data_IF_929722159816
#
_entry.id   IF_929722159816
#
_cell.length_a   1.000
_cell.length_b   1.000
_cell.length_c   1.000
_cell.angle_alpha   90.00
_cell.angle_beta   90.00
_cell.angle_gamma   90.00
#
_symmetry.space_group_name_H-M   'P 1'
#
loop_
_entity.id
_entity.type
_entity.pdbx_description
1 polymer ?
#
# COMPACT_ATOMS: atom_id res chain seq x y z
N UNK A 1 8.05 32.22 13.95
CA UNK A 1 8.70 30.91 13.70
C UNK A 1 7.41 29.50 13.72
N UNK A 2 7.11 29.31 12.69
CA UNK A 2 6.10 28.01 12.77
C UNK A 2 6.94 26.77 13.07
N UNK A 3 6.67 26.57 14.16
CA UNK A 3 6.82 24.61 14.77
C UNK A 3 6.57 24.09 13.55
N UNK A 4 7.37 23.48 12.92
CA UNK A 4 7.34 22.60 12.16
C UNK A 4 6.70 21.25 12.80
N UNK A 5 5.42 20.54 12.92
CA UNK A 5 5.15 19.28 13.17
C UNK A 5 6.55 18.12 13.36
N UNK A 6 7.24 17.87 14.12
CA UNK A 6 8.24 16.79 14.13
C UNK A 6 7.78 15.68 13.16
N UNK A 7 7.77 15.00 11.67
CA UNK A 7 7.72 14.17 11.09
C UNK A 7 8.21 12.93 12.11
N UNK A 8 7.41 12.11 11.77
CA UNK A 8 6.95 10.82 13.06
C UNK A 8 7.87 9.67 12.57
N UNK A 9 8.91 9.17 13.57
CA UNK A 9 9.62 8.14 13.93
C UNK A 9 9.00 6.78 12.40
N UNK A 10 7.97 6.39 12.20
CA UNK A 10 7.66 5.79 11.17
C UNK A 10 7.86 6.66 9.81
N UNK A 11 7.44 7.56 9.83
CA UNK A 11 7.80 8.97 8.06
C UNK A 11 8.98 9.16 8.07
N UNK A 12 9.94 9.51 9.25
CA UNK A 12 11.60 9.17 9.15
C UNK A 12 11.61 7.30 8.54
N UNK A 13 10.91 6.33 8.93
CA UNK A 13 11.45 5.45 8.81
C UNK A 13 11.16 4.91 7.34
N UNK A 14 10.45 5.64 6.67
CA UNK A 14 9.82 5.11 5.20
C UNK A 14 11.04 5.88 4.10
N UNK A 15 11.58 7.09 4.60
CA UNK A 15 11.96 7.57 4.17
C UNK A 15 13.71 7.16 4.40
N UNK A 16 13.92 7.18 5.43
CA UNK A 16 15.33 5.76 5.61
C UNK A 16 15.41 4.92 4.28
N UNK A 17 14.31 4.25 4.62
CA UNK A 17 14.07 3.03 3.49
C UNK A 17 14.56 3.39 2.28
N UNK A 18 13.45 4.30 1.65
CA UNK A 18 14.49 4.66 0.30
C UNK A 18 15.89 5.47 0.14
N UNK A 19 16.31 6.18 1.66
CA UNK A 19 17.38 6.33 1.31
C UNK A 19 18.44 5.19 1.67
N UNK A 20 18.15 4.39 2.36
CA UNK A 20 19.40 3.13 2.55
C UNK A 20 18.85 1.88 2.06
N UNK A 21 17.96 1.69 1.52
CA UNK A 21 17.60 0.61 0.87
C UNK A 21 16.17 -0.36 1.49
N UNK A 22 15.99 -1.16 0.86
CA UNK A 22 15.12 -2.32 1.76
C UNK A 22 15.87 -2.95 2.96
N UNK A 23 17.02 -3.43 2.74
CA UNK A 23 18.52 -3.57 4.34
C UNK A 23 17.92 -3.29 5.28
N UNK A 24 17.34 -2.12 5.06
CA UNK A 24 17.22 -1.12 6.18
C UNK A 24 16.30 -1.35 7.16
N UNK A 25 14.92 -0.93 5.90
CA UNK A 25 13.61 -1.28 6.58
C UNK A 25 12.94 -2.66 7.06
N UNK A 26 13.44 -3.88 6.22
CA UNK A 26 13.38 -4.93 6.88
C UNK A 26 15.14 -5.64 6.55
N UNK A 27 15.48 -6.48 7.22
CA UNK A 27 17.38 -7.30 7.30
C UNK A 27 16.13 -8.60 6.41
N UNK A 28 17.11 -8.74 5.74
CA UNK A 28 17.38 -10.45 5.19
C UNK A 28 16.31 -11.23 5.98
N UNK A 29 16.41 -12.24 5.24
CA UNK A 29 14.96 -13.42 5.95
C UNK A 29 15.65 -14.04 6.90
N UNK A 30 14.55 -14.54 7.79
CA UNK A 30 13.29 -14.76 7.34
C UNK A 30 12.21 -13.00 8.03
N UNK A 31 11.21 -12.83 7.07
CA UNK A 31 10.27 -12.14 7.39
C UNK A 31 9.39 -11.84 8.97
N UNK A 32 10.27 -11.18 9.43
CA UNK A 32 9.79 -11.30 11.26
C UNK A 32 8.22 -10.32 11.67
N UNK A 33 7.20 -11.29 11.18
CA UNK A 33 5.85 -10.33 11.48
C UNK A 33 5.31 -11.74 12.32
N UNK A 34 4.35 -10.82 13.06
CA UNK A 34 3.21 -12.00 13.75
C UNK A 34 2.42 -12.22 12.48
N UNK A 35 1.81 -13.62 12.17
CA UNK A 35 0.98 -14.45 11.57
C UNK A 35 0.14 -14.65 12.05
N UNK A 36 -1.46 -14.02 11.80
CA UNK A 36 -2.25 -13.48 12.10
C UNK A 36 -3.25 -14.45 12.17
N UNK A 37 -3.73 -15.16 10.13
CA UNK A 37 -4.23 -15.93 10.00
C UNK A 37 -3.86 -16.29 8.58
N UNK A 38 -4.17 -18.01 8.08
CA UNK A 38 -4.24 -18.30 6.64
C UNK A 38 -5.26 -17.73 5.59
N UNK A 39 -5.23 -17.49 4.45
CA UNK A 39 -6.07 -16.96 3.40
C UNK A 39 -5.79 -18.17 2.17
N UNK A 40 -7.42 -18.64 1.71
CA UNK A 40 -6.80 -19.48 0.17
C UNK A 40 -6.18 -20.16 0.85
N UNK A 41 -5.66 -20.74 -0.19
CA UNK A 41 -4.70 -22.11 -0.17
C UNK A 41 -3.15 -21.86 0.35
N UNK A 42 -2.90 -20.59 0.37
CA UNK A 42 -1.36 -20.14 0.08
C UNK A 42 -0.89 -18.70 1.14
N UNK A 43 -2.06 -18.19 1.09
CA UNK A 43 -1.91 -16.79 1.43
C UNK A 43 -1.72 -16.50 2.98
N UNK A 44 -1.01 -15.47 3.53
CA UNK A 44 -0.89 -15.58 4.93
C UNK A 44 -1.26 -13.95 5.09
N UNK A 45 -2.30 -13.82 6.06
CA UNK A 45 -2.20 -11.91 6.66
C UNK A 45 -1.60 -12.17 7.93
N UNK A 46 -0.61 -11.16 7.97
CA UNK A 46 0.45 -10.99 9.01
C UNK A 46 0.03 -9.58 9.44
N UNK A 47 0.85 -9.51 10.86
CA UNK A 47 0.79 -7.44 11.12
C UNK A 47 2.37 -7.40 11.15
N UNK A 48 2.28 -6.25 10.73
CA UNK A 48 3.85 -5.53 9.99
C UNK A 48 4.65 -4.98 11.45
N UNK A 49 5.70 -4.57 10.85
CA UNK A 49 6.12 -3.62 12.28
C UNK A 49 5.70 -2.46 12.56
N UNK A 50 4.60 -1.94 11.84
CA UNK A 50 4.17 -0.88 12.61
C UNK A 50 2.92 -1.17 13.00
N UNK A 51 2.39 -2.24 12.93
CA UNK A 51 0.92 -2.77 13.83
C UNK A 51 0.22 -3.30 12.32
N UNK A 52 0.25 -2.66 11.42
CA UNK A 52 -0.68 -3.00 10.33
C UNK A 52 -1.31 -4.22 9.75
N UNK A 53 -2.09 -4.35 9.84
CA UNK A 53 -2.31 -6.18 8.80
C UNK A 53 -1.72 -5.86 7.60
N UNK A 54 -1.11 -7.14 6.75
CA UNK A 54 -0.67 -6.98 5.43
C UNK A 54 -1.20 -8.47 5.24
N UNK A 55 -2.02 -8.28 3.56
CA UNK A 55 -1.34 -9.56 2.87
C UNK A 55 -0.73 -9.85 2.50
N UNK A 56 -0.18 -10.99 2.21
CA UNK A 56 0.99 -11.47 1.24
C UNK A 56 0.62 -12.86 1.28
N UNK A 57 1.23 -12.61 -0.65
CA UNK A 57 0.75 -14.24 -1.17
C UNK A 57 1.41 -14.32 -2.12
N UNK A 58 2.02 -15.45 -2.51
CA UNK A 58 3.24 -15.59 -3.54
C UNK A 58 2.57 -15.53 -4.93
N UNK A 59 1.69 -16.31 -5.01
CA UNK A 59 0.84 -16.12 -6.42
C UNK A 59 -0.04 -15.51 -7.10
N UNK A 60 -0.87 -14.83 -5.99
CA UNK A 60 -1.66 -13.44 -6.77
C UNK A 60 -0.95 -12.40 -6.85
N UNK A 61 -1.01 -11.81 -8.05
CA UNK A 61 -0.08 -10.58 -8.56
C UNK A 61 -0.69 -9.40 -7.76
N UNK A 62 0.12 -8.46 -7.03
CA UNK A 62 -0.09 -7.26 -6.50
C UNK A 62 0.74 -5.87 -6.81
N UNK A 63 0.54 -5.04 -7.62
CA UNK A 63 1.32 -3.77 -7.84
C UNK A 63 0.90 -3.06 -6.68
N UNK A 64 1.52 -2.53 -5.84
CA UNK A 64 1.25 -0.55 -5.54
C UNK A 64 1.96 -0.44 -5.84
N UNK A 65 1.45 1.22 -7.05
CA UNK A 65 1.86 2.04 -7.27
C UNK A 65 1.55 3.60 -6.67
N UNK A 66 2.50 3.94 -6.08
CA UNK A 66 2.79 5.31 -5.62
C UNK A 66 2.59 6.68 -6.57
N UNK A 67 1.28 7.38 -6.28
CA UNK A 67 1.68 9.10 -7.59
C UNK A 67 2.31 9.94 -6.38
N UNK A 68 3.04 10.72 -7.75
CA UNK A 68 3.84 11.67 -6.70
C UNK A 68 2.29 12.80 -5.97
N UNK A 69 3.37 12.75 -5.29
CA UNK A 69 2.23 13.70 -4.03
C UNK A 69 2.37 15.16 -4.69
N UNK A 70 0.80 14.97 -5.12
CA UNK A 70 0.36 16.59 -5.42
C UNK A 70 0.67 17.78 -4.15
N UNK A 71 1.67 18.34 -4.30
CA UNK A 71 1.85 19.63 -3.75
C UNK A 71 1.15 20.27 -4.10
N UNK A 72 0.54 20.40 -3.10
CA UNK A 72 -0.65 21.96 -3.04
C UNK A 72 0.02 23.18 -2.84
N UNK A 73 -0.75 24.21 -3.41
CA UNK A 73 -0.14 25.57 -3.67
C UNK A 73 0.20 25.72 -2.58
N UNK A 74 1.77 25.85 -2.39
CA UNK A 74 2.27 26.69 -1.11
C UNK A 74 1.56 28.11 -0.59
N UNK A 75 0.16 27.79 0.61
CA UNK A 75 0.11 29.17 0.49
C UNK A 75 1.28 30.15 1.12
N UNK A 76 1.05 30.65 0.04
CA UNK A 76 2.20 32.01 -0.04
C UNK A 76 1.36 33.17 0.18
N UNK A 77 1.58 33.76 1.46
CA UNK A 77 0.95 34.78 2.53
C UNK A 77 -0.53 35.25 2.07
N UNK A 78 -0.95 34.95 2.96
CA UNK A 78 -2.38 35.89 3.01
C UNK A 78 -2.19 37.62 3.27
N UNK A 79 -1.78 38.13 1.87
CA UNK A 79 -1.35 39.28 1.78
C UNK A 79 -2.81 40.05 1.79
N UNK A 80 -3.63 40.82 2.30
CA UNK A 80 -4.80 40.74 2.20
C UNK A 80 -4.65 42.61 1.30
N UNK A 81 -3.73 42.70 0.85
CA UNK A 81 -3.86 43.21 -0.67
C UNK A 81 -4.01 42.74 -1.83
N UNK A 82 -3.66 41.69 -2.12
CA UNK A 82 -3.96 41.26 -3.38
C UNK A 82 -5.27 40.68 -3.45
N UNK A 83 -6.45 40.87 -3.42
CA UNK A 83 -7.78 40.62 -3.39
C UNK A 83 -8.53 41.79 -4.20
N UNK A 84 -7.48 42.31 -5.08
CA UNK A 84 -8.25 43.63 -5.64
C UNK A 84 -7.59 43.97 -7.31
N UNK A 85 -7.06 43.11 -7.72
CA UNK A 85 -6.71 42.80 -8.80
C UNK A 85 -6.14 41.70 -9.86
N UNK A 86 -7.56 40.80 -10.99
CA UNK A 86 -6.67 40.13 -11.41
C UNK A 86 -7.86 38.47 -11.28
N UNK A 87 -8.67 38.61 -12.07
CA UNK A 87 -9.26 37.69 -13.00
C UNK A 87 -8.77 36.72 -13.96
N UNK A 88 -7.74 35.64 -12.87
CA UNK A 88 -6.83 34.67 -13.75
C UNK A 88 -7.93 33.69 -14.55
N UNK A 89 -7.91 33.56 -15.56
CA UNK A 89 -8.51 32.60 -16.31
C UNK A 89 -7.80 31.09 -15.65
N UNK A 90 -9.00 30.46 -15.06
CA UNK A 90 -8.53 29.05 -14.52
C UNK A 90 -7.76 28.17 -15.56
N UNK A 91 -6.65 28.01 -15.88
CA UNK A 91 -6.37 26.79 -16.98
C UNK A 91 -6.97 25.43 -16.62
N UNK A 92 -7.06 24.97 -17.27
CA UNK A 92 -7.92 23.53 -16.97
C UNK A 92 -7.05 22.83 -16.11
N UNK A 93 -7.74 22.05 -14.80
CA UNK A 93 -7.16 21.54 -14.07
C UNK A 93 -6.23 20.42 -14.33
N UNK A 94 -4.89 20.03 -14.29
CA UNK A 94 -3.94 19.38 -14.53
C UNK A 94 -4.79 17.73 -14.41
N UNK A 95 -4.50 16.99 -15.49
CA UNK A 95 -5.17 15.62 -15.18
C UNK A 95 -4.92 15.16 -14.07
N UNK A 96 -6.33 14.38 -13.74
CA UNK A 96 -5.58 13.75 -12.06
C UNK A 96 -4.89 13.07 -12.12
N UNK A 97 -3.82 12.91 -11.55
CA UNK A 97 -2.53 11.96 -11.46
C UNK A 97 -2.97 10.36 -11.12
N UNK A 98 -4.47 10.12 -10.71
CA UNK A 98 -4.32 8.27 -11.30
C UNK A 98 -5.15 8.32 -12.33
N UNK A 99 -5.92 9.09 -13.23
CA UNK A 99 -6.23 8.79 -14.52
C UNK A 99 -4.77 8.38 -15.29
N UNK A 100 -3.65 9.38 -15.38
CA UNK A 100 -2.35 9.00 -16.02
C UNK A 100 -1.97 7.33 -15.21
N UNK A 101 -1.66 7.52 -14.27
CA UNK A 101 -1.09 5.87 -13.60
C UNK A 101 -2.13 4.84 -14.09
N UNK A 102 -3.14 5.02 -14.41
CA UNK A 102 -4.32 3.83 -14.96
C UNK A 102 -3.69 3.68 -16.33
N UNK A 103 -3.12 4.61 -17.10
CA UNK A 103 -2.77 3.69 -18.20
C UNK A 103 -2.41 2.93 -18.75
N UNK A 104 -0.89 2.63 -17.76
CA UNK A 104 -0.54 1.56 -18.41
C UNK A 104 -1.37 0.35 -17.93
N UNK A 105 -1.61 0.44 -16.84
CA UNK A 105 -2.97 -0.73 -16.43
C UNK A 105 -4.04 -1.34 -17.53
N UNK A 106 -4.31 -0.07 -17.77
CA UNK A 106 -5.66 -0.38 -19.13
C UNK A 106 -5.42 -0.95 -20.17
N UNK A 107 -3.81 -0.59 -20.70
CA UNK A 107 -3.01 -1.03 -21.98
C UNK A 107 -2.83 -2.22 -21.56
N UNK A 108 -2.56 -2.81 -20.47
CA UNK A 108 -2.08 -4.63 -20.33
C UNK A 108 -3.48 -5.34 -19.92
N UNK A 109 -4.41 -4.62 -19.66
CA UNK A 109 -6.02 -5.38 -20.00
C UNK A 109 -6.24 -5.42 -21.11
N UNK A 110 -6.04 -4.19 -22.25
CA UNK A 110 -6.62 -4.41 -23.68
C UNK A 110 -5.75 -5.60 -24.31
N UNK A 111 -4.27 -5.90 -23.69
CA UNK A 111 -3.38 -6.68 -24.64
C UNK A 111 -3.53 -7.89 -23.60
N UNK A 112 -3.73 -7.97 -22.96
CA UNK A 112 -3.89 -9.19 -22.02
C UNK A 112 -5.23 -9.55 -21.73
N UNK A 113 -6.12 -10.19 -22.34
CA UNK A 113 -7.68 -10.06 -22.41
C UNK A 113 -8.11 -11.42 -21.75
N UNK A 114 -7.61 -12.22 -21.55
CA UNK A 114 -7.36 -13.48 -20.63
C UNK A 114 -6.91 -13.59 -19.16
N UNK A 115 -6.29 -12.31 -18.68
CA UNK A 115 -5.93 -12.21 -17.26
C UNK A 115 -7.38 -11.35 -17.16
N UNK A 116 -7.69 -11.29 -15.75
CA UNK A 116 -8.72 -10.55 -14.97
C UNK A 116 -7.63 -9.23 -14.34
N UNK A 117 -8.18 -8.41 -14.11
CA UNK A 117 -7.72 -6.59 -13.58
C UNK A 117 -8.29 -6.28 -12.82
N UNK A 118 -8.23 -5.93 -11.54
CA UNK A 118 -8.54 -5.40 -10.60
C UNK A 118 -8.36 -3.87 -10.00
N UNK A 119 -8.36 -2.49 -10.22
CA UNK A 119 -7.49 -1.55 -9.89
C UNK A 119 -8.41 -0.77 -9.12
N UNK A 120 -7.72 -0.62 -7.67
CA UNK A 120 -7.76 0.05 -6.68
C UNK A 120 -7.22 1.35 -6.61
N UNK A 121 -8.37 2.75 -6.01
CA UNK A 121 -7.23 3.87 -5.49
C UNK A 121 -7.25 3.45 -3.98
N UNK A 122 -5.84 3.84 -4.00
CA UNK A 122 -5.41 4.15 -2.47
C UNK A 122 -5.46 5.61 -1.90
N UNK A 123 -4.95 5.58 -0.64
CA UNK A 123 -4.67 7.04 -0.36
C UNK A 123 -3.11 7.92 -0.39
N UNK A 124 -2.38 7.37 -1.02
CA UNK A 124 -1.04 7.32 -1.72
C UNK A 124 -1.30 7.10 -3.79
N UNK A 125 -1.48 6.17 -4.25
CA UNK A 125 -2.07 6.19 -5.38
C UNK A 125 -3.13 5.26 -5.74
N UNK A 126 -2.34 4.15 -6.26
CA UNK A 126 -3.58 2.86 -7.07
C UNK A 126 -2.61 1.61 -6.16
N UNK A 127 -3.62 0.44 -6.12
CA UNK A 127 -3.37 -0.88 -6.28
C UNK A 127 -3.94 -1.58 -7.20
N UNK A 128 -3.19 -2.82 -8.01
CA UNK A 128 -3.98 -3.50 -8.90
C UNK A 128 -3.50 -4.68 -8.86
N UNK A 129 -4.72 -5.45 -8.62
CA UNK A 129 -4.83 -6.85 -8.48
C UNK A 129 -5.16 -7.46 -9.99
N UNK A 130 -3.69 -8.33 -10.44
CA UNK A 130 -4.14 -9.05 -11.47
C UNK A 130 -4.18 -10.76 -11.55
N UNK A 131 -5.17 -11.69 -12.21
CA UNK A 131 -5.74 -12.67 -11.73
C UNK A 131 -5.69 -13.49 -13.41
N UNK A 132 -5.55 -15.09 -13.35
CA UNK A 132 -5.84 -15.97 -14.39
C UNK A 132 -4.59 -15.77 -14.95
N UNK A 133 -2.81 -15.08 -14.50
CA UNK A 133 -1.89 -15.02 -14.38
C UNK A 133 -0.60 -16.17 -13.38
N UNK A 134 -0.15 -16.95 -14.21
CA UNK A 134 0.92 -17.75 -13.39
C UNK A 134 2.70 -17.00 -13.24
N UNK A 135 2.44 -15.72 -12.59
CA UNK A 135 3.23 -14.93 -12.05
C UNK A 135 3.72 -14.50 -10.79
N UNK A 136 4.57 -15.75 -10.09
CA UNK A 136 5.56 -16.27 -9.28
C UNK A 136 5.91 -15.02 -8.38
N UNK A 137 5.50 -14.52 -7.37
CA UNK A 137 6.62 -13.73 -6.41
C UNK A 137 7.95 -13.42 -6.45
N UNK A 138 8.79 -12.30 -7.19
CA UNK A 138 10.03 -12.98 -7.48
C UNK A 138 10.72 -13.12 -8.51
N UNK A 139 10.16 -14.15 -9.10
CA UNK A 139 10.18 -14.41 -11.43
C UNK A 139 10.85 -13.09 -11.85
N UNK A 140 11.22 -13.34 -12.80
CA UNK A 140 11.50 -11.89 -13.95
C UNK A 140 10.66 -11.30 -14.56
N UNK A 141 9.47 -12.20 -15.06
CA UNK A 141 7.79 -11.56 -15.26
C UNK A 141 7.02 -10.75 -14.39
N UNK A 142 6.97 -11.53 -12.78
CA UNK A 142 6.65 -10.46 -11.98
C UNK A 142 7.65 -9.35 -11.90
N UNK A 143 8.48 -9.18 -12.37
CA UNK A 143 9.43 -8.14 -12.09
C UNK A 143 9.24 -7.32 -12.89
N UNK A 144 9.14 -7.73 -14.10
CA UNK A 144 8.88 -6.30 -15.49
C UNK A 144 7.33 -6.43 -15.34
N UNK A 145 6.64 -6.91 -15.36
CA UNK A 145 5.18 -6.12 -15.18
C UNK A 145 5.14 -5.51 -13.98
N UNK A 146 5.58 -5.84 -12.85
CA UNK A 146 5.76 -4.43 -11.08
C UNK A 146 6.30 -3.18 -11.94
N UNK A 147 7.17 -3.38 -12.88
CA UNK A 147 8.26 -2.18 -13.36
C UNK A 147 7.89 -1.46 -14.57
N UNK A 148 6.73 -2.25 -15.21
CA UNK A 148 5.60 -1.71 -16.71
C UNK A 148 4.73 -1.00 -15.63
N UNK A 149 3.81 -1.64 -14.24
CA UNK A 149 3.05 -0.77 -13.92
C UNK A 149 3.28 0.15 -13.09
N UNK A 150 4.76 0.75 -12.85
CA UNK A 150 5.71 1.52 -11.88
C UNK A 150 5.44 1.52 -10.31
N UNK A 151 5.09 0.64 -10.28
CA UNK A 151 5.52 -0.01 -8.55
C UNK A 151 6.60 0.35 -8.26
N UNK A 152 6.72 1.17 -6.94
CA UNK A 152 7.93 1.85 -6.27
C UNK A 152 8.73 0.31 -6.26
N UNK A 153 10.06 0.97 -6.51
CA UNK A 153 11.30 -0.08 -6.36
C UNK A 153 11.28 -0.61 -5.10
N UNK A 154 11.09 -0.26 -3.97
CA UNK A 154 11.35 -0.64 -2.42
C UNK A 154 10.14 -1.87 -2.67
N UNK A 155 9.03 -1.39 -3.19
CA UNK A 155 8.03 -2.83 -3.23
C UNK A 155 8.64 -3.85 -3.92
N UNK A 156 9.11 -3.62 -5.36
CA UNK A 156 9.54 -4.75 -6.22
C UNK A 156 10.70 -5.40 -5.26
N UNK A 157 11.58 -4.59 -4.92
CA UNK A 157 12.94 -5.49 -4.19
C UNK A 157 12.37 -6.33 -2.69
N UNK A 158 11.46 -5.78 -1.59
CA UNK A 158 10.88 -6.52 -0.95
C UNK A 158 10.30 -7.34 -1.57
N UNK A 159 9.41 -7.83 -2.62
CA UNK A 159 8.54 -8.27 -3.16
C UNK A 159 9.76 -9.84 -3.76
N UNK A 160 10.88 -9.80 -3.99
CA UNK A 160 11.38 -10.50 -4.82
C UNK A 160 12.22 -10.81 -3.45
N UNK A 161 12.44 -10.45 -2.26
CA UNK A 161 13.62 -11.00 -1.33
C UNK A 161 12.16 -11.68 -0.44
N UNK A 162 11.13 -11.63 -0.61
CA UNK A 162 10.62 -12.78 0.18
C UNK A 162 9.71 -13.24 -0.39
N UNK A 163 9.74 -13.62 -1.87
CA UNK A 163 8.93 -14.09 -2.66
C UNK A 163 7.37 -14.09 -2.34
N UNK A 164 6.86 -12.99 -2.11
CA UNK A 164 5.65 -12.51 -1.41
C UNK A 164 5.08 -10.89 -2.46
N UNK A 165 4.27 -11.10 -3.05
CA UNK A 165 3.74 -10.08 -3.21
C UNK A 165 2.89 -9.48 -1.92
N UNK A 166 2.36 -8.31 -1.40
CA UNK A 166 1.81 -7.78 -0.17
C UNK A 166 1.13 -6.63 -0.21
N UNK A 167 -0.27 -6.68 0.59
CA UNK A 167 -0.99 -6.03 0.17
C UNK A 167 -1.48 -5.66 1.64
N UNK A 168 -1.45 -3.67 2.56
CA UNK A 168 -1.81 -3.50 3.32
C UNK A 168 -3.52 -3.83 3.27
N UNK A 169 -4.19 -4.27 4.25
CA UNK A 169 -5.43 -4.50 4.87
C UNK A 169 -6.12 -3.38 5.64
N UNK A 170 -4.58 -2.89 6.85
CA UNK A 170 -5.30 -1.58 7.34
C UNK A 170 -4.79 -0.23 7.11
N UNK A 171 -5.02 0.70 7.90
CA UNK A 171 -4.32 1.99 7.55
C UNK A 171 -2.52 1.53 7.60
N UNK A 172 -1.56 2.90 7.67
CA UNK A 172 -1.01 3.06 7.75
C UNK A 172 -1.24 3.91 9.34
N UNK A 173 -0.84 3.59 10.32
CA UNK A 173 -0.74 4.52 11.87
C UNK A 173 -1.84 5.81 11.91
N UNK A 174 -0.30 6.62 11.22
CA UNK A 174 -0.06 7.80 11.52
C UNK A 174 -0.94 8.39 10.77
N UNK A 175 -1.56 7.76 9.57
CA UNK A 175 -2.32 8.58 8.54
C UNK A 175 -3.93 8.40 9.31
N UNK A 176 -3.89 7.94 10.60
CA UNK A 176 -5.02 7.70 11.50
C UNK A 176 -4.80 8.23 12.91
N UNK A 177 -3.81 9.23 12.94
CA UNK A 177 -3.27 10.35 14.00
C UNK A 177 -2.47 9.38 14.77
N UNK A 178 -2.16 7.69 14.52
CA UNK A 178 -1.31 7.06 15.71
C UNK A 178 0.07 7.00 15.49
N UNK A 179 0.55 6.56 16.46
CA UNK A 179 2.06 6.19 16.51
C UNK A 179 1.77 5.09 15.92
N UNK A 180 3.37 4.12 15.36
CA UNK A 180 3.69 3.20 14.54
C UNK A 180 3.58 2.18 16.31
N UNK A 181 3.20 1.12 16.07
CA UNK A 181 3.38 0.52 17.03
C UNK A 181 4.65 0.11 18.07
N UNK A 182 5.00 0.16 19.09
CA UNK A 182 6.63 0.14 19.43
C UNK A 182 6.99 -1.55 19.42
N UNK A 183 8.08 -2.05 18.64
CA UNK A 183 8.73 -3.45 19.33
C UNK A 183 9.92 -3.42 19.61
N UNK A 184 9.99 -4.19 20.62
CA UNK A 184 11.22 -4.83 20.66
C UNK A 184 11.81 -5.75 19.46
N UNK A 185 12.14 -5.14 18.55
CA UNK A 185 12.94 -6.08 17.32
C UNK A 185 13.87 -6.65 17.53
N UNK A 186 13.74 -8.16 17.62
CA UNK A 186 15.00 -8.89 17.91
C UNK A 186 15.64 -8.72 17.06
N UNK A 187 16.97 -8.33 17.82
CA UNK A 187 18.67 -8.39 16.66
C UNK A 187 18.55 -9.85 16.01
N UNK A 188 19.56 -9.33 14.84
CA UNK A 188 19.76 -10.50 14.03
C UNK A 188 19.92 -12.03 14.93
N UNK A 189 19.72 -12.73 14.03
CA UNK A 189 20.47 -14.24 14.64
C UNK A 189 19.84 -14.96 15.50
N UNK A 190 18.69 -14.49 16.38
CA UNK A 190 18.10 -15.41 17.43
C UNK A 190 16.54 -16.32 16.29
N UNK A 191 15.74 -17.24 16.79
CA UNK A 191 14.84 -17.56 16.29
C UNK A 191 13.81 -16.80 16.04
N UNK A 192 12.93 -17.02 15.26
CA UNK A 192 12.02 -16.55 14.93
C UNK A 192 10.19 -16.78 15.69
N UNK A 193 10.09 -16.64 16.24
CA UNK A 193 8.79 -16.93 16.80
C UNK A 193 7.65 -16.06 15.95
N UNK A 194 6.77 -16.46 14.85
CA UNK A 194 5.77 -15.75 14.52
C UNK A 194 4.52 -15.14 15.63
N UNK A 195 4.23 -15.85 16.80
CA UNK A 195 3.55 -15.38 17.40
C UNK A 195 3.90 -14.46 18.33
N UNK A 196 4.71 -14.37 18.84
CA UNK A 196 5.59 -13.73 19.74
C UNK A 196 5.73 -12.18 19.23
N UNK A 197 5.63 -11.48 17.87
CA UNK A 197 5.52 -10.48 17.39
C UNK A 197 4.28 -9.91 17.16
N UNK A 198 3.48 -10.02 18.13
CA UNK A 198 2.46 -9.20 18.62
C UNK A 198 2.32 -7.63 18.93
N UNK A 199 1.35 -6.20 18.53
CA UNK A 199 1.66 -5.37 19.01
C UNK A 199 0.86 -5.44 20.59
N UNK A 200 1.62 -4.14 21.50
CA UNK A 200 0.89 -4.19 22.72
C UNK A 200 -0.74 -4.33 22.86
N UNK A 201 -1.30 -5.06 23.81
CA UNK A 201 -2.80 -5.41 23.69
C UNK A 201 -3.85 -3.54 23.44
N UNK A 202 -2.87 -3.09 24.46
CA UNK A 202 -3.78 -1.33 24.70
C UNK A 202 -3.54 -0.43 23.61
N UNK A 203 -2.23 -0.99 22.55
CA UNK A 203 -2.15 0.06 20.98
C UNK A 203 -3.55 -0.92 20.34
N UNK A 204 -2.94 -1.96 20.10
CA UNK A 204 -3.99 -2.71 19.21
C UNK A 204 -5.42 -2.37 19.62
N UNK A 205 -6.31 -1.97 20.35
CA UNK A 205 -7.32 -1.72 20.70
C UNK A 205 -7.52 -0.28 20.34
N UNK A 206 -6.48 0.74 20.40
CA UNK A 206 -6.68 2.24 20.17
C UNK A 206 -6.44 2.27 18.61
N UNK A 207 -5.85 1.23 18.11
CA UNK A 207 -4.89 1.54 16.69
C UNK A 207 -7.09 0.76 15.89
N UNK A 208 -7.47 -0.16 16.06
CA UNK A 208 -8.43 -0.48 16.02
C UNK A 208 -9.05 0.86 15.75
N UNK A 209 -9.56 0.72 17.28
CA UNK A 209 -10.45 2.35 17.17
C UNK A 209 -10.14 3.40 16.18
N UNK A 210 -8.61 3.87 16.30
CA UNK A 210 -8.89 5.23 15.29
C UNK A 210 -8.69 4.54 13.96
N UNK A 211 -8.59 3.37 13.44
CA UNK A 211 -8.32 2.87 12.04
C UNK A 211 -9.91 2.78 11.33
N UNK A 212 -10.58 2.46 12.32
CA UNK A 212 -12.35 2.33 11.90
C UNK A 212 -12.82 3.39 10.91
N UNK A 213 -12.74 4.34 10.94
CA UNK A 213 -13.61 5.64 9.95
C UNK A 213 -13.07 5.75 8.68
N UNK A 214 -12.43 4.96 8.03
CA UNK A 214 -11.08 4.62 7.01
C UNK A 214 -11.23 3.57 6.51
N UNK A 215 -11.11 3.37 4.93
CA UNK A 215 -11.00 2.34 3.99
C UNK A 215 -9.57 2.82 3.58
N UNK A 216 -8.80 1.20 3.21
CA UNK A 216 -7.49 0.88 2.83
C UNK A 216 -7.41 1.45 1.01
N UNK A 217 -8.48 1.30 0.52
CA UNK A 217 -8.35 1.37 -0.73
C UNK A 217 -10.08 1.06 -1.41
N UNK A 218 -10.49 1.48 -2.84
CA UNK A 218 -11.35 1.79 -3.08
C UNK A 218 -11.58 1.00 -4.50
N UNK A 219 -12.14 0.47 -4.80
CA UNK A 219 -12.15 -0.66 -6.09
C UNK A 219 -12.82 0.51 -7.19
N UNK A 220 -12.08 0.24 -8.14
CA UNK A 220 -12.47 1.91 -9.52
C UNK A 220 -12.42 1.14 -10.41
N UNK A 221 -12.00 -0.36 -11.25
CA UNK A 221 -12.30 -0.81 -12.66
C UNK A 221 -11.76 -2.23 -11.95
N UNK A 222 -12.78 -3.00 -13.15
CA UNK A 222 -12.53 -4.22 -13.28
C UNK A 222 -12.32 -4.34 -14.67
N UNK A 223 -10.93 -5.33 -15.29
CA UNK A 223 -11.52 -5.92 -16.49
C UNK A 223 -11.45 -7.70 -16.09
N UNK A 224 -11.24 -8.32 -17.79
CA UNK A 224 -11.18 -9.44 -18.16
C UNK A 224 -12.22 -10.41 -17.22
N UNK A 225 -11.78 -11.53 -17.04
CA UNK A 225 -12.41 -12.57 -16.60
C UNK A 225 -12.78 -12.64 -15.42
N UNK A 226 -13.82 -13.54 -14.47
CA UNK A 226 -13.66 -13.99 -13.23
C UNK A 226 -12.58 -14.28 -12.53
N UNK A 227 -11.98 -14.38 -11.92
CA UNK A 227 -10.76 -15.24 -10.50
C UNK A 227 -11.25 -16.64 -10.81
N UNK A 228 -10.26 -17.08 -10.92
CA UNK A 228 -10.66 -18.72 -10.05
C UNK A 228 -10.95 -18.92 -8.61
N UNK A 229 -10.89 -19.66 -8.15
CA UNK A 229 -12.14 -19.72 -6.62
C UNK A 229 -10.54 -19.74 -5.81
N UNK A 230 -9.44 -19.96 -5.90
CA UNK A 230 -8.91 -19.69 -5.00
C UNK A 230 -8.17 -18.15 -5.16
N UNK A 231 -7.83 -17.55 -6.00
CA UNK A 231 -7.39 -16.43 -6.17
C UNK A 231 -8.83 -15.36 -6.27
N UNK A 232 -9.97 -15.78 -6.13
CA UNK A 232 -11.40 -15.12 -5.53
C UNK A 232 -11.08 -14.96 -4.13
N UNK A 233 -10.80 -16.02 -3.34
CA UNK A 233 -10.79 -16.13 -1.90
C UNK A 233 -10.15 -15.09 -1.03
N UNK A 234 -8.56 -15.27 -1.77
CA UNK A 234 -7.71 -13.93 -1.60
C UNK A 234 -8.18 -13.33 -1.70
N UNK A 235 -9.03 -12.05 -2.84
CA UNK A 235 -9.45 -10.81 -3.22
C UNK A 235 -10.62 -11.17 -2.47
N UNK A 236 -11.32 -11.62 -1.87
CA UNK A 236 -12.47 -11.09 -1.43
C UNK A 236 -12.08 -11.17 0.49
N UNK A 237 -11.10 -11.42 0.83
CA UNK A 237 -10.74 -11.22 2.47
C UNK A 237 -9.78 -9.61 2.24
N UNK A 238 -9.17 -9.91 0.83
CA UNK A 238 -8.31 -8.11 0.75
C UNK A 238 -10.07 -7.48 0.86
N UNK A 239 -10.50 -7.32 -0.08
CA UNK A 239 -12.08 -6.18 -0.25
C UNK A 239 -12.90 -6.48 0.96
N UNK A 240 -13.19 -7.26 1.44
CA UNK A 240 -13.68 -7.12 3.24
C UNK A 240 -12.86 -6.20 4.19
N UNK A 241 -11.58 -6.39 4.37
CA UNK A 241 -10.91 -6.07 5.05
C UNK A 241 -10.26 -4.30 4.72
N UNK A 242 -10.22 -4.25 3.26
CA UNK A 242 -9.87 -3.04 3.08
C UNK A 242 -11.09 -1.98 3.14
N UNK A 243 -11.96 -2.56 3.01
CA UNK A 243 -13.82 -1.89 2.78
C UNK A 243 -13.86 -1.07 2.08
N UNK A 244 -13.75 -1.97 0.76
CA UNK A 244 -13.33 -1.34 -0.71
C UNK A 244 -14.49 -0.61 -1.35
N UNK A 245 -15.55 -0.82 -0.98
CA UNK A 245 -16.83 -0.33 -1.37
C UNK A 245 -17.65 0.56 -0.77
N UNK A 246 -16.91 0.98 0.66
CA UNK A 246 -17.51 1.88 1.78
C UNK A 246 -17.77 3.02 2.07
N UNK A 247 -17.42 3.64 0.66
CA UNK A 247 -16.99 5.29 0.00
C UNK A 247 -16.54 5.69 1.70
N UNK A 248 -15.96 5.56 2.53
CA UNK A 248 -15.36 6.11 3.90
C UNK A 248 -13.67 6.76 2.89
N UNK A 249 -13.31 8.18 3.46
CA UNK A 249 -12.20 8.27 3.42
C UNK A 249 -10.79 7.76 4.00
N UNK A 250 -9.98 7.25 2.30
CA UNK A 250 -8.87 6.64 2.39
C UNK A 250 -7.74 7.31 3.13
N UNK A 251 -7.34 5.79 3.87
CA UNK A 251 -6.23 6.06 4.75
C UNK A 251 -5.11 4.83 4.14
#
# INVERSE_FOLDING_TARGET
MTAGRPCGPAQESQRCTKEHGPNWYYPRTPLRENIVRQVGADALVTRNRYGALVLNSPSLFIADIDLPEVRGPRAAGTSVLGRLFGRKQSAPPPPDPALEALAPVRAFAATNPSAGVRAYRTSAGLRVIVTGVDLPAGSHESRTLLEQFGSDPLYVALSANYASYRARLTPKPWRCGMWAAAHDWVAPGQPVDHNAFAPQPDWLVRYEKASAPYAVCRLIETFGPMPSGDELAVIDAHDRACRVDSGLPLA
#
